data_IF_302858481936
#
_entry.id   IF_302858481936
#
_cell.length_a   1.000
_cell.length_b   1.000
_cell.length_c   1.000
_cell.angle_alpha   90.00
_cell.angle_beta   90.00
_cell.angle_gamma   90.00
#
_symmetry.space_group_name_H-M   'P 1'
#
loop_
_entity.id
_entity.type
_entity.pdbx_description
1 polymer ?
#
# COMPACT_ATOMS: atom_id res chain seq x y z
N UNK A 1 -24.90 -33.25 52.93
CA UNK A 1 -23.83 -33.07 53.33
C UNK A 1 -22.70 -33.61 52.38
N UNK A 2 -22.76 -34.21 51.39
CA UNK A 2 -21.51 -34.62 50.62
C UNK A 2 -21.71 -33.53 49.09
N UNK A 3 -22.63 -32.54 49.23
CA UNK A 3 -22.33 -31.54 47.99
C UNK A 3 -21.44 -30.22 48.48
N UNK A 4 -21.17 -29.90 49.46
CA UNK A 4 -20.53 -29.09 50.03
C UNK A 4 -19.39 -29.76 50.56
N UNK A 5 -18.78 -31.02 50.72
CA UNK A 5 -17.69 -31.68 50.54
C UNK A 5 -16.97 -31.59 49.25
N UNK A 6 -17.97 -31.19 48.52
CA UNK A 6 -17.13 -31.69 46.93
C UNK A 6 -16.89 -30.47 46.36
N UNK A 7 -17.82 -29.38 46.49
CA UNK A 7 -17.25 -27.67 46.27
C UNK A 7 -16.17 -27.08 47.47
N UNK A 8 -15.93 -27.10 48.51
CA UNK A 8 -15.15 -27.27 49.18
C UNK A 8 -13.37 -27.65 49.13
N UNK A 9 -13.65 -28.83 48.01
CA UNK A 9 -12.22 -29.62 47.74
C UNK A 9 -11.37 -28.66 47.29
N UNK A 10 -10.55 -28.75 47.86
CA UNK A 10 -9.45 -27.62 46.99
C UNK A 10 -8.77 -27.70 45.53
N UNK A 11 -9.29 -29.06 44.60
CA UNK A 11 -9.15 -29.80 43.44
C UNK A 11 -10.50 -28.66 42.77
N UNK A 12 -11.54 -28.46 43.18
CA UNK A 12 -12.95 -28.28 43.17
C UNK A 12 -12.89 -26.57 43.00
N UNK A 13 -11.89 -26.09 44.04
CA UNK A 13 -12.12 -24.48 44.50
C UNK A 13 -11.26 -24.08 43.43
N UNK A 14 -9.99 -25.00 43.17
CA UNK A 14 -8.56 -24.35 41.52
C UNK A 14 -9.37 -24.52 40.63
N UNK A 15 -9.92 -25.41 40.29
CA UNK A 15 -11.12 -25.48 38.72
C UNK A 15 -12.00 -23.97 38.63
N UNK A 16 -12.52 -23.76 40.04
CA UNK A 16 -13.53 -22.61 39.94
C UNK A 16 -12.80 -21.25 39.57
N UNK A 17 -11.69 -21.19 40.34
CA UNK A 17 -10.70 -20.42 40.41
C UNK A 17 -10.23 -20.03 38.50
N UNK A 18 -10.13 -21.02 38.22
CA UNK A 18 -9.84 -21.48 36.37
C UNK A 18 -10.67 -20.55 35.50
N UNK A 19 -11.65 -20.92 36.10
CA UNK A 19 -13.03 -20.51 35.26
C UNK A 19 -13.62 -19.33 35.41
N UNK A 20 -13.54 -18.91 36.36
CA UNK A 20 -13.48 -17.09 37.05
C UNK A 20 -12.62 -16.24 35.74
N UNK A 21 -11.67 -17.06 36.46
CA UNK A 21 -10.31 -16.29 35.64
C UNK A 21 -10.71 -16.36 34.18
N UNK A 22 -11.14 -16.97 33.38
CA UNK A 22 -11.37 -17.42 32.32
C UNK A 22 -12.94 -16.08 31.81
N UNK A 23 -13.34 -16.17 32.52
CA UNK A 23 -14.72 -15.34 32.21
C UNK A 23 -14.31 -13.77 32.68
N UNK A 24 -12.99 -13.50 33.17
CA UNK A 24 -12.68 -12.79 33.55
C UNK A 24 -11.64 -12.10 32.29
N UNK A 25 -10.98 -13.10 31.94
CA UNK A 25 -10.51 -13.13 30.87
C UNK A 25 -11.26 -12.48 29.06
N UNK A 26 -12.28 -12.93 29.16
CA UNK A 26 -12.98 -13.12 28.22
C UNK A 26 -13.29 -11.55 28.20
N UNK A 27 -13.80 -10.81 29.17
CA UNK A 27 -14.37 -9.83 29.52
C UNK A 27 -15.69 -9.56 28.43
N UNK A 28 -16.43 -10.26 28.79
CA UNK A 28 -17.81 -10.16 28.28
C UNK A 28 -18.32 -8.80 28.52
N UNK A 29 -18.76 -8.32 27.45
CA UNK A 29 -19.71 -7.17 27.23
C UNK A 29 -21.43 -7.86 27.25
N UNK A 30 -21.66 -7.54 28.76
CA UNK A 30 -23.12 -7.54 28.83
C UNK A 30 -24.16 -7.32 27.90
N UNK A 31 -23.88 -6.46 27.11
CA UNK A 31 -25.11 -5.09 26.73
C UNK A 31 -24.28 -4.99 25.66
N UNK A 32 -23.87 -5.35 24.85
CA UNK A 32 -23.53 -4.96 23.23
C UNK A 32 -24.46 -4.15 21.91
N UNK A 33 -24.30 -3.03 22.29
CA UNK A 33 -25.38 -1.60 21.65
C UNK A 33 -24.21 -0.99 20.93
N UNK A 34 -24.83 -0.88 19.77
CA UNK A 34 -24.24 0.05 18.44
C UNK A 34 -23.80 -0.75 17.71
N UNK A 35 -22.90 0.17 16.39
CA UNK A 35 -22.32 -0.78 15.53
C UNK A 35 -20.81 0.38 15.69
N UNK A 36 -19.77 -0.73 15.33
CA UNK A 36 -18.59 0.27 15.65
C UNK A 36 -18.02 0.16 14.28
N UNK A 37 -17.59 1.73 13.94
CA UNK A 37 -17.41 1.67 12.25
C UNK A 37 -16.04 1.38 12.07
N UNK A 38 -15.72 0.48 11.33
CA UNK A 38 -14.14 -0.04 10.72
C UNK A 38 -13.97 0.72 9.43
N UNK A 39 -14.56 1.03 8.94
CA UNK A 39 -13.86 1.74 7.36
C UNK A 39 -14.90 3.06 7.14
N UNK A 40 -14.43 4.26 6.78
CA UNK A 40 -14.92 5.71 6.35
C UNK A 40 -14.40 6.36 4.80
N UNK A 41 -15.44 6.27 3.90
CA UNK A 41 -14.89 7.06 2.71
C UNK A 41 -15.07 8.18 2.16
N UNK A 42 -14.70 8.50 1.19
CA UNK A 42 -15.00 9.88 0.93
C UNK A 42 -16.99 9.81 0.58
N UNK A 43 -17.28 11.10 1.85
CA UNK A 43 -18.52 11.67 1.67
C UNK A 43 -19.05 11.95 2.95
N UNK A 44 -20.03 12.15 3.49
CA UNK A 44 -21.04 12.62 4.44
C UNK A 44 -20.15 12.47 5.93
N UNK A 45 -19.50 11.58 5.77
CA UNK A 45 -18.70 11.18 7.03
C UNK A 45 -16.90 11.57 7.46
N UNK A 46 -16.34 11.91 5.82
CA UNK A 46 -15.09 12.04 5.80
C UNK A 46 -14.66 13.28 6.64
N UNK A 47 -13.89 12.75 7.45
CA UNK A 47 -13.00 14.11 8.44
C UNK A 47 -13.97 14.19 9.81
N UNK A 48 -15.18 13.34 10.08
CA UNK A 48 -16.31 13.84 10.85
C UNK A 48 -16.53 12.86 11.99
N UNK A 49 -16.19 11.32 11.19
CA UNK A 49 -16.12 10.09 12.19
C UNK A 49 -14.86 9.49 12.05
N UNK A 50 -14.21 8.86 12.96
CA UNK A 50 -12.93 7.99 12.49
C UNK A 50 -13.40 7.03 13.10
N UNK A 51 -12.79 5.41 12.29
CA UNK A 51 -12.52 4.24 12.70
C UNK A 51 -12.25 4.08 14.16
N UNK A 52 -12.86 2.50 14.44
CA UNK A 52 -13.21 2.39 15.86
C UNK A 52 -14.48 3.52 16.61
N UNK A 53 -14.94 4.39 16.20
CA UNK A 53 -16.05 4.70 16.84
C UNK A 53 -16.78 3.90 17.03
N UNK A 54 -18.08 3.69 17.94
CA UNK A 54 -19.24 3.47 18.11
C UNK A 54 -20.37 4.05 18.20
N UNK A 55 -21.07 3.71 17.48
CA UNK A 55 -22.30 4.61 17.13
C UNK A 55 -23.78 3.81 17.86
N UNK A 56 -24.40 4.24 18.85
CA UNK A 56 -25.67 4.23 19.73
C UNK A 56 -26.48 4.40 19.26
N UNK A 57 -26.73 5.24 18.51
CA UNK A 57 -28.10 5.59 18.05
C UNK A 57 -27.69 7.19 17.13
N UNK A 58 -28.87 7.65 16.17
CA UNK A 58 -28.79 8.34 15.29
C UNK A 58 -30.38 8.83 15.13
N UNK A 59 -30.15 10.38 14.96
CA UNK A 59 -31.78 10.88 14.52
C UNK A 59 -31.20 12.28 13.72
N UNK A 60 -32.04 13.15 13.40
CA UNK A 60 -32.19 14.32 12.59
C UNK A 60 -32.65 15.45 13.69
N UNK A 61 -32.00 16.35 13.92
CA UNK A 61 -32.39 17.60 14.74
C UNK A 61 -33.89 17.78 14.72
N UNK A 62 -34.54 17.69 16.14
CA UNK A 62 -36.10 17.72 16.15
C UNK A 62 -37.02 16.98 15.69
N UNK A 63 -36.56 15.38 15.43
CA UNK A 63 -37.16 14.00 15.16
C UNK A 63 -36.30 13.63 16.91
N UNK A 64 -36.88 12.42 16.84
CA UNK A 64 -36.79 10.93 17.96
C UNK A 64 -35.80 10.52 17.34
N UNK A 65 -34.55 9.70 18.51
CA UNK A 65 -33.52 9.26 18.08
C UNK A 65 -33.62 7.88 17.87
N UNK A 66 -33.13 7.55 16.63
CA UNK A 66 -33.46 5.59 16.57
C UNK A 66 -32.44 5.25 17.07
N UNK A 67 -32.05 4.33 17.75
CA UNK A 67 -31.08 2.96 18.23
C UNK A 67 -30.50 2.55 17.24
N UNK A 68 -29.78 2.17 17.06
CA UNK A 68 -28.99 1.28 16.09
C UNK A 68 -28.65 0.41 16.44
N UNK A 69 -28.45 -0.62 15.75
CA UNK A 69 -28.52 -2.28 15.85
C UNK A 69 -27.40 -2.82 14.61
N UNK A 70 -28.04 -2.46 13.50
CA UNK A 70 -27.32 -2.44 12.59
C UNK A 70 -26.66 -1.33 11.51
N UNK A 71 -25.81 -1.97 9.97
CA UNK A 71 -25.38 -0.93 9.58
C UNK A 71 -26.91 -0.19 8.63
N UNK A 72 -27.25 -1.01 8.23
CA UNK A 72 -28.75 -0.55 7.24
C UNK A 72 -29.67 0.24 7.97
N UNK A 73 -29.43 0.49 9.59
CA UNK A 73 -30.29 1.73 10.37
C UNK A 73 -29.54 2.91 10.25
N UNK A 74 -28.10 3.40 9.98
CA UNK A 74 -27.60 4.45 9.99
C UNK A 74 -28.00 4.86 8.79
N UNK A 75 -28.39 3.69 7.32
CA UNK A 75 -28.60 4.23 5.89
C UNK A 75 -29.83 4.61 5.65
N UNK A 76 -30.86 4.17 7.03
CA UNK A 76 -31.79 5.49 6.56
C UNK A 76 -31.85 6.73 6.54
N UNK A 77 -30.57 7.01 7.21
CA UNK A 77 -30.62 8.67 7.30
C UNK A 77 -29.90 8.88 5.81
N UNK A 78 -29.50 8.30 4.79
CA UNK A 78 -28.64 8.80 3.92
C UNK A 78 -29.66 9.21 2.87
N UNK A 79 -29.51 10.08 2.30
CA UNK A 79 -30.12 11.20 0.79
C UNK A 79 -30.74 12.19 1.91
N UNK A 80 -31.15 12.09 3.10
CA UNK A 80 -31.72 13.02 4.04
C UNK A 80 -30.78 14.72 4.18
N UNK A 81 -31.66 15.68 4.30
CA UNK A 81 -30.81 16.93 4.63
C UNK A 81 -31.14 17.37 6.23
N UNK A 82 -30.30 18.49 6.55
CA UNK A 82 -30.61 18.71 7.65
C UNK A 82 -29.06 18.36 8.32
N UNK A 83 -29.37 18.21 10.21
CA UNK A 83 -28.04 18.21 10.71
C UNK A 83 -28.60 17.00 11.58
N UNK A 84 -27.61 15.68 11.18
CA UNK A 84 -27.77 14.33 11.99
C UNK A 84 -26.53 14.55 13.48
N UNK A 85 -27.49 14.05 14.02
CA UNK A 85 -27.33 13.51 15.72
C UNK A 85 -26.87 12.25 15.41
N UNK A 86 -25.55 12.20 16.41
CA UNK A 86 -24.99 10.62 16.74
C UNK A 86 -24.68 10.87 17.70
N UNK A 87 -24.72 9.47 18.47
CA UNK A 87 -24.82 9.16 19.90
C UNK A 87 -23.76 8.06 20.14
N UNK A 88 -22.64 8.69 20.16
CA UNK A 88 -20.79 7.91 20.07
C UNK A 88 -20.51 7.25 21.07
N UNK A 89 -19.24 6.36 21.55
CA UNK A 89 -18.75 6.23 22.82
C UNK A 89 -17.84 7.64 22.90
N UNK A 90 -17.02 7.94 22.07
CA UNK A 90 -17.03 9.53 21.80
C UNK A 90 -17.85 10.89 22.31
N UNK A 91 -18.43 10.90 22.90
CA UNK A 91 -20.04 11.61 23.07
C UNK A 91 -20.71 11.80 21.58
N UNK A 92 -21.33 12.77 21.74
CA UNK A 92 -22.79 13.16 20.89
C UNK A 92 -22.25 14.36 19.45
N UNK A 93 -22.32 13.26 18.20
CA UNK A 93 -21.57 14.28 17.11
C UNK A 93 -22.72 14.70 16.40
N UNK A 94 -22.58 15.75 15.98
CA UNK A 94 -23.59 16.19 14.88
C UNK A 94 -23.16 16.65 13.29
N UNK A 95 -23.62 16.20 12.26
CA UNK A 95 -22.90 16.49 10.92
C UNK A 95 -24.03 16.98 10.38
N UNK A 96 -23.89 17.99 9.09
CA UNK A 96 -24.57 18.61 8.38
C UNK A 96 -24.49 17.60 7.23
N UNK A 97 -25.81 17.18 6.41
CA UNK A 97 -26.23 16.78 5.18
C UNK A 97 -26.54 17.36 4.57
N UNK A 98 -26.21 16.84 3.14
CA UNK A 98 -26.86 17.66 1.93
C UNK A 98 -27.26 16.23 0.72
N UNK A 99 -28.02 15.77 1.43
CA UNK A 99 -28.03 14.45 0.49
C UNK A 99 -26.94 13.98 -0.01
N UNK A 100 -26.08 13.36 0.80
CA UNK A 100 -24.87 13.06 0.02
C UNK A 100 -24.71 11.17 0.53
N UNK A 101 -24.45 10.65 0.01
CA UNK A 101 -24.65 8.97 0.06
C UNK A 101 -23.52 8.83 1.59
N UNK A 102 -23.75 7.93 2.07
CA UNK A 102 -22.56 7.31 3.43
C UNK A 102 -22.01 6.21 2.86
N UNK A 103 -20.73 6.74 3.02
CA UNK A 103 -19.46 5.55 2.31
C UNK A 103 -18.73 5.20 3.68
N UNK A 104 -19.48 3.75 4.05
CA UNK A 104 -18.73 3.48 5.83
C UNK A 104 -19.00 2.10 5.84
N UNK A 105 -17.86 1.27 6.13
CA UNK A 105 -18.41 0.00 6.61
C UNK A 105 -18.60 -0.05 8.13
N UNK A 106 -19.23 -0.70 9.06
CA UNK A 106 -19.26 -0.97 10.49
C UNK A 106 -19.64 -2.40 10.15
N UNK A 107 -19.31 -3.23 11.82
CA UNK A 107 -19.57 -4.27 12.51
C UNK A 107 -20.46 -4.12 13.52
N UNK A 108 -21.09 -4.99 13.97
CA UNK A 108 -21.94 -5.24 15.46
C UNK A 108 -20.94 -5.17 16.53
N UNK A 109 -21.10 -4.57 17.53
CA UNK A 109 -20.56 -4.24 18.53
C UNK A 109 -20.43 -6.13 19.31
N UNK A 110 -19.08 -6.41 19.01
CA UNK A 110 -18.92 -8.22 19.64
C UNK A 110 -19.77 -8.26 21.71
N UNK A 111 -20.23 -8.91 21.66
CA UNK A 111 -20.36 -9.10 23.39
C UNK A 111 -18.97 -9.84 23.84
N UNK A 112 -17.87 -10.49 23.40
CA UNK A 112 -16.52 -10.75 24.16
C UNK A 112 -15.46 -10.56 23.13
N UNK A 113 -14.29 -10.25 23.81
CA UNK A 113 -13.14 -10.30 22.78
C UNK A 113 -12.83 -11.79 22.20
N UNK A 114 -13.50 -12.75 22.11
CA UNK A 114 -12.85 -14.29 21.65
C UNK A 114 -12.69 -13.54 20.09
N UNK A 115 -11.91 -13.80 19.34
CA UNK A 115 -11.76 -14.03 17.90
C UNK A 115 -11.81 -15.30 17.71
N UNK A 116 -13.20 -15.55 16.79
CA UNK A 116 -13.51 -16.94 16.62
C UNK A 116 -12.56 -17.32 14.71
N UNK A 117 -12.75 -18.52 14.93
CA UNK A 117 -12.82 -19.35 13.28
C UNK A 117 -13.28 -18.60 12.36
N UNK A 118 -13.38 -18.40 11.24
CA UNK A 118 -13.90 -18.77 10.33
C UNK A 118 -15.18 -19.53 10.40
N UNK A 119 -15.43 -20.36 10.80
CA UNK A 119 -16.13 -21.35 11.04
C UNK A 119 -17.38 -21.31 11.99
N UNK A 120 -16.96 -20.22 12.67
CA UNK A 120 -17.76 -19.44 13.90
C UNK A 120 -18.34 -17.96 13.57
N UNK A 121 -17.52 -17.16 12.78
CA UNK A 121 -17.18 -15.80 13.15
C UNK A 121 -17.77 -15.48 11.28
N UNK A 122 -18.00 -16.62 10.79
CA UNK A 122 -17.86 -16.27 9.30
C UNK A 122 -16.97 -15.36 8.80
N UNK A 123 -16.65 -15.23 7.12
CA UNK A 123 -15.56 -14.41 6.44
C UNK A 123 -15.91 -14.97 5.33
N UNK A 124 -14.62 -14.08 4.05
CA UNK A 124 -15.12 -14.12 2.66
C UNK A 124 -13.79 -15.10 1.66
N UNK A 125 -14.67 -16.40 1.48
CA UNK A 125 -13.72 -17.34 0.29
C UNK A 125 -13.88 -16.55 -0.95
N UNK A 126 -12.86 -16.22 -1.20
CA UNK A 126 -12.49 -15.91 -2.70
C UNK A 126 -11.80 -16.98 -3.73
N UNK A 127 -12.39 -16.98 -4.88
CA UNK A 127 -11.55 -17.68 -5.78
C UNK A 127 -10.89 -16.92 -6.74
N UNK A 128 -9.78 -17.12 -7.23
CA UNK A 128 -8.90 -15.86 -8.03
C UNK A 128 -8.14 -17.31 -8.89
N UNK A 129 -8.54 -16.50 -10.02
CA UNK A 129 -8.20 -17.29 -11.60
C UNK A 129 -6.90 -16.25 -12.36
N UNK A 130 -5.79 -16.61 -12.05
CA UNK A 130 -4.75 -16.34 -12.78
C UNK A 130 -5.09 -16.05 -14.11
N UNK A 131 -5.00 -14.81 -14.89
CA UNK A 131 -4.77 -14.35 -16.18
C UNK A 131 -2.93 -14.11 -16.57
N UNK A 132 -3.04 -15.25 -17.49
CA UNK A 132 -1.49 -15.36 -18.74
C UNK A 132 -0.27 -15.87 -17.52
N UNK A 133 -0.16 -16.66 -17.12
CA UNK A 133 0.97 -17.53 -16.49
C UNK A 133 2.42 -17.97 -16.85
N UNK A 134 2.66 -16.76 -17.91
CA UNK A 134 3.82 -17.18 -19.23
C UNK A 134 5.45 -17.50 -18.54
N UNK A 135 5.69 -16.32 -16.86
CA UNK A 135 6.62 -16.87 -16.59
C UNK A 135 6.22 -17.02 -14.94
N UNK A 136 4.92 -16.91 -13.96
CA UNK A 136 4.79 -17.11 -13.10
C UNK A 136 4.44 -18.15 -12.82
N UNK A 137 4.88 -19.17 -10.97
CA UNK A 137 3.97 -20.33 -10.80
C UNK A 137 2.71 -19.78 -9.83
N UNK A 138 2.00 -20.58 -9.92
CA UNK A 138 0.74 -20.30 -8.84
C UNK A 138 1.13 -20.43 -7.23
N UNK A 139 2.28 -20.83 -7.31
CA UNK A 139 2.62 -21.14 -5.70
C UNK A 139 3.53 -19.73 -5.68
N UNK A 140 4.35 -18.62 -6.78
CA UNK A 140 5.06 -17.87 -6.55
C UNK A 140 3.74 -16.54 -6.12
N UNK A 141 2.92 -16.58 -6.72
CA UNK A 141 1.11 -15.67 -6.45
C UNK A 141 1.06 -15.96 -4.99
N UNK A 142 1.00 -17.18 -4.50
CA UNK A 142 0.54 -17.21 -3.25
C UNK A 142 1.53 -16.58 -2.39
N UNK A 143 3.16 -17.02 -2.42
CA UNK A 143 3.76 -16.36 -2.00
C UNK A 143 3.46 -14.90 -1.50
N UNK A 144 3.27 -14.11 -2.86
CA UNK A 144 2.85 -12.76 -2.93
C UNK A 144 2.14 -12.32 -1.90
N UNK A 145 1.15 -13.00 -2.54
CA UNK A 145 -0.30 -12.52 -1.70
C UNK A 145 -0.03 -13.01 0.08
N UNK A 146 0.18 -14.09 0.18
CA UNK A 146 0.85 -14.24 1.62
C UNK A 146 1.70 -12.95 2.17
N UNK A 147 2.69 -12.73 1.34
CA UNK A 147 3.61 -11.31 2.51
C UNK A 147 2.79 -10.52 2.12
N UNK A 148 2.03 -10.20 1.08
CA UNK A 148 0.88 -9.03 0.85
C UNK A 148 0.12 -8.51 2.28
N UNK A 149 -0.66 -9.95 2.53
CA UNK A 149 -1.40 -9.72 3.64
C UNK A 149 -0.91 -9.85 5.30
N UNK A 150 0.12 -10.81 5.08
CA UNK A 150 1.02 -10.50 6.26
C UNK A 150 1.81 -9.20 6.41
N UNK A 151 1.93 -8.20 5.69
CA UNK A 151 2.42 -6.83 5.85
C UNK A 151 1.45 -5.77 6.52
N UNK A 152 0.10 -5.77 5.70
CA UNK A 152 -0.80 -5.41 5.69
C UNK A 152 -1.50 -5.23 7.47
N UNK A 153 -1.14 -6.34 7.99
CA UNK A 153 -1.62 -6.72 9.05
C UNK A 153 -2.77 -6.96 9.69
N UNK A 154 -3.59 -7.40 8.66
CA UNK A 154 -5.36 -7.54 8.33
C UNK A 154 -5.29 -9.20 8.36
N UNK A 155 -5.70 -9.60 9.65
CA UNK A 155 -6.87 -10.70 9.63
C UNK A 155 -5.64 -12.43 9.29
N UNK A 156 -5.91 -13.07 9.50
CA UNK A 156 -4.98 -14.61 9.24
C UNK A 156 -6.05 -14.77 7.69
N UNK A 157 -5.60 -14.58 7.19
CA UNK A 157 -6.00 -15.27 5.55
C UNK A 157 -5.49 -16.76 5.27
N UNK A 158 -5.96 -17.44 4.82
CA UNK A 158 -5.33 -19.00 4.34
C UNK A 158 -5.62 -19.17 2.55
N UNK A 159 -4.25 -19.51 2.19
CA UNK A 159 -4.13 -19.50 0.95
C UNK A 159 -3.92 -21.18 0.44
N UNK A 160 -4.89 -21.28 -0.72
CA UNK A 160 -4.90 -22.73 -1.24
C UNK A 160 -4.79 -22.85 -2.70
N UNK A 161 -3.95 -23.56 -3.00
CA UNK A 161 -3.71 -24.20 -4.21
C UNK A 161 -5.26 -25.30 -5.00
N UNK A 162 -5.86 -25.01 -5.83
CA UNK A 162 -6.92 -25.74 -6.30
C UNK A 162 -6.68 -25.89 -8.11
N UNK A 163 -6.68 -27.31 -8.30
CA UNK A 163 -7.39 -27.45 -9.60
C UNK A 163 -8.50 -28.05 -9.90
N UNK A 164 -9.29 -27.45 -10.66
CA UNK A 164 -10.33 -27.85 -11.14
C UNK A 164 -10.42 -27.86 -12.67
N UNK A 165 -10.30 -29.37 -13.07
CA UNK A 165 -10.31 -29.05 -14.68
C UNK A 165 -8.72 -29.04 -14.77
N UNK A 166 -8.69 -28.28 -15.52
CA UNK A 166 -7.26 -27.73 -16.61
C UNK A 166 -6.85 -26.22 -16.03
N UNK A 167 -7.79 -25.78 -14.98
CA UNK A 167 -7.77 -24.67 -14.29
C UNK A 167 -6.75 -24.75 -13.03
N UNK A 168 -5.90 -23.64 -12.93
CA UNK A 168 -4.59 -24.02 -11.64
C UNK A 168 -5.62 -22.50 -10.70
N UNK A 169 -6.34 -22.16 -9.99
CA UNK A 169 -6.98 -21.86 -9.21
C UNK A 169 -6.29 -21.73 -7.66
N UNK A 170 -6.79 -20.08 -7.24
CA UNK A 170 -6.37 -19.74 -5.89
C UNK A 170 -7.60 -19.44 -5.03
N UNK A 171 -7.89 -20.41 -3.46
CA UNK A 171 -8.86 -19.96 -2.78
C UNK A 171 -7.93 -19.29 -1.56
N UNK A 172 -8.45 -18.08 -1.62
CA UNK A 172 -8.33 -17.10 -0.29
C UNK A 172 -9.50 -17.33 0.72
N UNK A 173 -8.94 -17.61 1.72
CA UNK A 173 -10.02 -17.41 2.91
C UNK A 173 -9.39 -16.42 4.19
N UNK A 174 -10.38 -15.31 4.05
CA UNK A 174 -10.27 -14.70 5.05
C UNK A 174 -10.82 -14.28 6.53
N UNK A 175 -10.82 -14.11 7.54
CA UNK A 175 -11.48 -14.39 8.59
C UNK A 175 -12.24 -12.77 9.48
N UNK A 176 -14.00 -12.79 8.85
CA UNK A 176 -14.32 -11.10 9.44
C UNK A 176 -14.19 -10.13 8.12
N UNK A 177 -13.08 -10.55 7.13
CA UNK A 177 -13.09 -9.68 6.14
C UNK A 177 -14.60 -9.00 5.38
N UNK A 178 -14.32 -8.34 4.62
CA UNK A 178 -15.45 -7.62 3.70
C UNK A 178 -14.95 -7.90 2.00
N UNK A 179 -16.01 -7.94 1.10
CA UNK A 179 -15.67 -8.42 -0.10
C UNK A 179 -14.86 -6.83 -0.79
N UNK A 180 -15.23 -5.91 -0.34
CA UNK A 180 -14.42 -4.75 -0.76
C UNK A 180 -12.90 -5.25 0.07
N UNK A 181 -12.63 -5.21 0.82
CA UNK A 181 -11.12 -5.01 1.60
C UNK A 181 -10.18 -6.52 0.57
N UNK A 182 -10.80 -7.35 0.19
CA UNK A 182 -10.45 -8.27 -0.49
C UNK A 182 -10.16 -8.06 -2.14
N UNK A 183 -10.85 -7.33 -3.01
CA UNK A 183 -10.93 -6.48 -4.18
C UNK A 183 -9.80 -5.45 -3.76
N UNK A 184 -9.48 -4.66 -2.98
CA UNK A 184 -8.70 -3.81 -2.86
C UNK A 184 -7.02 -4.08 -2.39
N UNK A 185 -6.91 -5.54 -2.39
CA UNK A 185 -6.17 -6.22 -1.49
C UNK A 185 -5.73 -6.73 -2.89
N UNK A 186 -6.39 -7.30 -3.99
CA UNK A 186 -6.12 -8.20 -4.97
C UNK A 186 -6.17 -7.59 -6.47
N UNK A 187 -6.87 -6.54 -6.55
CA UNK A 187 -6.57 -6.12 -7.56
C UNK A 187 -5.56 -4.89 -8.16
N UNK A 188 -4.62 -4.58 -6.94
CA UNK A 188 -3.46 -4.37 -7.13
C UNK A 188 -2.28 -5.05 -7.53
N UNK A 189 -2.08 -4.68 -8.87
CA UNK A 189 -1.40 -5.17 -9.65
C UNK A 189 0.56 -5.03 -8.82
N UNK A 190 0.75 -3.91 -8.06
CA UNK A 190 1.77 -3.46 -7.57
C UNK A 190 3.21 -3.58 -8.51
N UNK A 191 2.65 -2.69 -9.50
CA UNK A 191 4.35 -2.70 -10.32
C UNK A 191 5.09 -1.68 -9.86
N UNK A 192 5.97 -1.48 -9.36
CA UNK A 192 6.90 -0.82 -8.73
C UNK A 192 8.02 -0.88 -10.14
N UNK A 193 7.63 1.05 -10.39
CA UNK A 193 8.57 1.18 -11.51
C UNK A 193 9.78 2.15 -10.47
N UNK A 194 10.81 2.84 -10.91
CA UNK A 194 11.94 3.53 -10.67
C UNK A 194 12.59 4.10 -12.17
N UNK A 195 12.17 5.38 -12.16
CA UNK A 195 12.80 6.26 -13.46
C UNK A 195 13.55 7.54 -12.91
N UNK A 196 14.73 7.56 -13.70
CA UNK A 196 15.09 8.74 -13.45
C UNK A 196 15.16 10.07 -14.99
N UNK A 197 14.84 11.14 -14.75
CA UNK A 197 14.49 11.63 -16.10
C UNK A 197 15.83 12.73 -15.94
N UNK A 198 16.04 12.57 -17.85
CA UNK A 198 17.36 13.40 -18.42
C UNK A 198 16.86 14.52 -19.16
N UNK A 199 16.62 15.57 -18.15
CA UNK A 199 16.70 16.87 -19.24
C UNK A 199 17.53 17.28 -20.14
N UNK A 200 17.18 17.01 -21.40
CA UNK A 200 18.52 17.31 -22.49
C UNK A 200 17.87 18.84 -23.56
N UNK A 201 18.78 19.29 -23.97
CA UNK A 201 18.23 20.06 -25.12
C UNK A 201 18.44 20.10 -26.84
N UNK A 202 18.16 20.80 -27.12
CA UNK A 202 18.00 20.72 -29.02
C UNK A 202 19.68 20.71 -29.46
N UNK A 203 19.94 19.48 -29.98
CA UNK A 203 21.62 18.80 -30.42
C UNK A 203 22.24 18.68 -29.42
N UNK A 204 21.62 18.65 -28.09
CA UNK A 204 22.77 18.14 -27.07
C UNK A 204 23.00 16.50 -27.29
N UNK A 205 23.85 15.93 -26.82
CA UNK A 205 24.00 14.43 -26.53
C UNK A 205 24.32 13.85 -25.09
N UNK A 206 24.01 12.56 -24.82
CA UNK A 206 23.98 11.96 -24.32
C UNK A 206 24.92 10.71 -24.16
N UNK A 207 25.01 9.67 -22.89
CA UNK A 207 26.14 8.76 -22.75
C UNK A 207 25.32 7.62 -22.42
N UNK A 208 25.28 6.67 -23.64
CA UNK A 208 25.23 5.22 -22.78
C UNK A 208 26.04 3.74 -23.04
N UNK A 209 25.53 2.82 -22.41
CA UNK A 209 26.12 1.29 -23.04
C UNK A 209 27.15 1.37 -22.04
N UNK A 210 27.74 2.20 -21.50
CA UNK A 210 29.58 2.01 -20.32
C UNK A 210 29.46 0.82 -19.52
N UNK A 211 28.21 0.76 -18.74
CA UNK A 211 27.66 -0.26 -17.43
C UNK A 211 27.03 -1.60 -18.22
N UNK A 212 26.05 -1.25 -19.36
CA UNK A 212 25.48 -2.84 -19.40
C UNK A 212 26.09 -3.14 -21.16
N UNK A 213 27.17 -2.26 -21.84
CA UNK A 213 27.32 -3.50 -23.08
C UNK A 213 28.60 -2.89 -23.06
N UNK A 214 29.53 -2.47 -21.87
CA UNK A 214 31.01 -2.21 -21.94
C UNK A 214 31.76 -1.14 -22.60
N UNK A 215 30.39 -0.21 -23.50
CA UNK A 215 31.00 0.72 -24.38
C UNK A 215 30.27 2.26 -24.47
N UNK A 216 30.91 3.02 -24.27
CA UNK A 216 30.19 4.27 -24.13
C UNK A 216 30.29 4.22 -25.49
N UNK A 217 28.82 5.16 -25.76
CA UNK A 217 28.55 5.40 -27.05
C UNK A 217 27.40 6.77 -26.55
N UNK A 218 28.05 8.09 -27.52
CA UNK A 218 26.97 9.47 -27.59
C UNK A 218 25.85 9.33 -28.39
N UNK A 219 24.71 10.06 -28.00
CA UNK A 219 23.66 9.50 -28.30
C UNK A 219 23.65 11.32 -28.56
N UNK A 220 23.37 11.55 -30.18
CA UNK A 220 22.78 13.10 -30.10
C UNK A 220 21.28 12.79 -30.46
N UNK A 221 20.58 14.11 -30.43
CA UNK A 221 19.24 14.21 -30.01
C UNK A 221 18.75 15.47 -30.77
N UNK A 222 17.92 15.52 -31.62
CA UNK A 222 16.86 16.61 -32.50
C UNK A 222 15.52 16.62 -31.50
N UNK A 223 15.52 17.51 -31.90
CA UNK A 223 13.93 18.16 -31.32
C UNK A 223 13.03 18.44 -32.90
N UNK A 224 11.90 17.54 -33.24
CA UNK A 224 11.04 17.86 -34.32
C UNK A 224 10.11 18.45 -33.87
N UNK A 225 8.70 18.62 -34.05
CA UNK A 225 7.66 19.58 -33.97
C UNK A 225 6.95 18.96 -33.04
N UNK A 226 6.52 17.24 -32.65
CA UNK A 226 6.21 16.39 -32.02
C UNK A 226 6.78 15.28 -31.74
N UNK A 227 8.23 14.89 -31.98
CA UNK A 227 9.00 13.56 -31.48
C UNK A 227 10.22 14.59 -31.27
N UNK A 228 10.73 13.38 -30.53
CA UNK A 228 12.45 12.98 -30.46
C UNK A 228 12.92 12.22 -31.84
N UNK A 229 13.98 12.66 -32.19
CA UNK A 229 14.61 12.24 -33.04
C UNK A 229 16.52 11.86 -32.51
N UNK A 230 16.30 10.64 -32.31
CA UNK A 230 17.97 10.21 -31.95
C UNK A 230 18.97 9.09 -32.89
N UNK A 231 19.98 9.61 -33.16
CA UNK A 231 20.44 9.22 -34.48
C UNK A 231 19.49 8.72 -35.89
N UNK A 232 19.28 7.69 -36.34
CA UNK A 232 18.00 7.45 -37.54
C UNK A 232 17.10 7.40 -36.86
N UNK A 233 16.46 7.36 -35.66
CA UNK A 233 15.11 6.98 -35.15
C UNK A 233 14.83 7.73 -34.84
N UNK A 234 13.07 7.85 -34.69
CA UNK A 234 12.29 8.91 -34.95
C UNK A 234 10.81 8.33 -33.65
N UNK A 235 11.29 9.01 -32.35
CA UNK A 235 10.37 8.39 -31.24
C UNK A 235 8.99 9.59 -31.18
N UNK A 236 7.41 9.57 -30.54
CA UNK A 236 6.16 10.20 -30.61
C UNK A 236 6.13 9.89 -28.81
N UNK A 237 5.84 10.98 -28.63
CA UNK A 237 5.77 11.25 -27.24
C UNK A 237 5.30 10.25 -26.14
N UNK A 238 4.27 9.37 -26.45
CA UNK A 238 3.50 8.42 -26.08
C UNK A 238 4.16 6.66 -26.32
N UNK A 239 5.25 7.02 -27.20
CA UNK A 239 6.06 5.69 -27.59
C UNK A 239 6.99 5.28 -25.89
N UNK A 240 7.08 4.29 -26.09
CA UNK A 240 8.08 3.43 -25.16
C UNK A 240 9.45 3.14 -26.12
N UNK A 241 10.58 3.37 -26.04
CA UNK A 241 11.66 3.27 -26.84
C UNK A 241 13.27 2.62 -25.93
N UNK A 242 13.69 1.51 -26.58
CA UNK A 242 14.48 0.99 -26.00
C UNK A 242 16.29 1.66 -26.98
N UNK A 243 16.84 2.30 -25.51
CA UNK A 243 18.39 2.39 -26.27
C UNK A 243 19.39 1.36 -25.31
N UNK A 244 19.87 0.46 -25.61
CA UNK A 244 21.27 0.32 -25.08
C UNK A 244 20.56 -0.36 -24.01
N UNK A 245 19.80 -1.42 -23.64
CA UNK A 245 19.13 -2.13 -22.80
C UNK A 245 18.52 -1.24 -21.66
N UNK A 246 18.04 0.02 -21.86
CA UNK A 246 17.42 0.59 -20.89
C UNK A 246 15.86 1.57 -21.70
N UNK A 247 14.70 1.11 -21.41
CA UNK A 247 13.40 1.45 -21.48
C UNK A 247 13.32 2.81 -20.84
N UNK A 248 13.01 4.15 -22.27
CA UNK A 248 12.55 5.08 -22.21
C UNK A 248 11.35 5.60 -22.44
N UNK A 249 10.94 6.51 -22.01
CA UNK A 249 9.32 7.14 -22.38
C UNK A 249 9.91 8.74 -22.31
N UNK A 250 8.80 9.31 -22.92
CA UNK A 250 9.05 10.72 -23.12
C UNK A 250 8.03 11.56 -22.01
N UNK A 251 8.66 11.98 -21.49
CA UNK A 251 8.00 12.93 -20.12
C UNK A 251 7.19 14.57 -21.00
N UNK A 252 7.92 14.96 -21.41
CA UNK A 252 7.94 16.64 -21.38
C UNK A 252 8.26 16.54 -23.65
N UNK A 253 7.88 17.36 -23.89
CA UNK A 253 8.96 17.54 -25.27
C UNK A 253 8.50 19.13 -25.51
N UNK A 254 9.63 20.37 -25.89
CA UNK A 254 9.22 21.60 -25.98
C UNK A 254 10.31 21.95 -27.15
N UNK A 255 9.70 22.78 -27.98
CA UNK A 255 10.88 23.31 -29.08
C UNK A 255 12.19 23.00 -28.75
N UNK A 256 12.57 23.80 -27.39
CA UNK A 256 14.01 23.61 -26.58
C UNK A 256 14.54 22.63 -26.12
N UNK A 257 13.72 22.01 -25.35
CA UNK A 257 13.78 20.54 -24.59
C UNK A 257 13.15 19.96 -24.34
N UNK A 258 14.11 18.79 -24.24
CA UNK A 258 13.24 17.18 -23.76
C UNK A 258 12.99 16.99 -22.82
N UNK A 259 12.42 15.87 -22.09
CA UNK A 259 12.55 15.37 -20.87
C UNK A 259 12.52 13.92 -21.33
N UNK A 260 13.48 12.86 -20.99
CA UNK A 260 13.09 11.52 -21.50
C UNK A 260 13.51 10.94 -19.88
N UNK A 261 12.71 9.83 -19.45
CA UNK A 261 12.33 9.36 -18.48
C UNK A 261 13.30 7.83 -18.55
N UNK A 262 13.99 7.81 -17.95
CA UNK A 262 14.33 6.06 -18.21
C UNK A 262 14.56 5.04 -17.03
N UNK A 263 14.14 4.23 -17.26
CA UNK A 263 14.13 2.78 -16.55
C UNK A 263 15.06 2.45 -15.63
N UNK A 264 14.81 2.87 -14.30
CA UNK A 264 16.25 2.41 -13.39
C UNK A 264 16.31 0.63 -12.54
N UNK A 265 15.15 0.90 -11.81
CA UNK A 265 14.30 -0.44 -11.46
C UNK A 265 13.34 -0.69 -11.72
N UNK A 266 12.82 -2.12 -11.30
CA UNK A 266 11.24 -2.57 -12.01
C UNK A 266 11.26 -3.59 -10.43
N UNK A 267 10.08 -4.12 -10.47
CA UNK A 267 9.90 -5.23 -8.72
C UNK A 267 10.84 -6.17 -9.21
N UNK A 268 11.22 -6.65 -9.82
CA UNK A 268 12.72 -7.77 -9.80
C UNK A 268 13.81 -7.10 -9.38
N UNK A 269 13.71 -6.37 -10.07
CA UNK A 269 15.73 -5.36 -9.38
C UNK A 269 15.24 -5.15 -8.01
N UNK A 270 14.44 -5.06 -6.84
CA UNK A 270 14.96 -4.91 -5.51
C UNK A 270 14.44 -6.64 -5.00
N UNK A 271 15.84 -6.77 -4.11
CA UNK A 271 15.90 -8.22 -3.77
C UNK A 271 15.70 -8.06 -2.49
N UNK A 272 16.03 -6.91 -1.72
CA UNK A 272 15.66 -6.63 -0.07
C UNK A 272 15.64 -5.39 0.23
N UNK A 273 14.56 -5.07 1.10
CA UNK A 273 14.17 -3.30 1.46
C UNK A 273 14.64 -3.89 3.29
N UNK A 274 15.07 -3.29 3.92
CA UNK A 274 15.53 -2.83 5.49
C UNK A 274 16.70 -3.58 5.75
N UNK A 275 16.98 -4.18 4.30
CA UNK A 275 18.68 -4.99 4.55
C UNK A 275 19.73 -4.38 4.22
N UNK A 276 20.56 -4.30 4.45
CA UNK A 276 20.87 -4.91 6.26
C UNK A 276 20.51 -4.02 6.99
N UNK A 277 19.97 -5.05 8.41
CA UNK A 277 19.63 -4.21 9.46
C UNK A 277 20.07 -2.99 10.16
N UNK A 278 20.94 -3.23 9.86
CA UNK A 278 22.17 -1.85 10.56
C UNK A 278 21.79 -1.00 9.55
N UNK A 279 21.47 -0.70 8.47
CA UNK A 279 21.45 0.35 7.79
C UNK A 279 19.75 0.98 8.06
N UNK A 280 18.85 0.85 8.91
CA UNK A 280 17.69 0.98 8.92
C UNK A 280 17.64 1.60 10.40
N UNK A 281 17.04 3.14 10.62
CA UNK A 281 17.00 3.58 12.16
C UNK A 281 15.95 4.80 11.40
N UNK A 282 14.92 4.88 12.67
CA UNK A 282 13.87 6.05 12.72
C UNK A 282 14.46 6.90 13.78
N UNK A 283 14.64 8.17 13.93
CA UNK A 283 14.62 9.08 15.22
C UNK A 283 14.34 10.39 14.80
N UNK A 284 13.95 11.00 15.68
CA UNK A 284 12.78 11.89 16.11
C UNK A 284 13.93 13.43 16.29
N UNK A 285 13.66 14.20 15.17
CA UNK A 285 14.23 15.69 15.01
C UNK A 285 13.08 16.77 15.07
N UNK A 286 13.56 18.03 15.53
CA UNK A 286 12.87 18.68 16.40
C UNK A 286 11.21 18.91 15.43
N UNK A 287 10.89 19.10 14.16
CA UNK A 287 9.91 18.94 13.28
C UNK A 287 9.92 17.66 12.75
N UNK A 288 9.66 16.51 13.26
CA UNK A 288 9.55 15.62 12.91
C UNK A 288 10.09 13.93 13.60
N UNK A 289 10.14 13.03 11.79
CA UNK A 289 11.00 11.87 12.11
C UNK A 289 12.08 12.19 10.58
N UNK A 290 13.20 11.56 11.01
CA UNK A 290 14.03 11.13 9.86
C UNK A 290 13.92 9.70 10.02
N UNK A 291 13.96 9.10 8.77
CA UNK A 291 13.94 7.45 8.64
C UNK A 291 14.96 7.33 7.66
N UNK A 292 15.67 6.33 8.29
CA UNK A 292 16.95 5.81 7.13
C UNK A 292 16.42 3.55 6.73
N UNK A 293 16.40 3.64 5.34
CA UNK A 293 16.62 1.83 5.65
C UNK A 293 17.38 1.98 3.93
N UNK A 294 18.29 0.36 4.67
CA UNK A 294 19.08 -0.15 3.30
C UNK A 294 17.73 -0.44 1.96
N UNK A 295 18.54 -0.88 0.98
CA UNK A 295 17.64 -1.63 -0.23
C UNK A 295 19.15 -2.86 -1.01
N UNK A 296 18.94 -3.77 -1.58
CA UNK A 296 19.19 -4.70 -2.05
C UNK A 296 18.42 -4.63 -3.26
N UNK A 297 19.46 -4.25 -4.28
CA UNK A 297 19.38 -4.61 -5.85
C UNK A 297 19.81 -5.06 -6.82
N UNK A 298 19.24 -5.56 -7.62
CA UNK A 298 20.05 -6.40 -8.81
C UNK A 298 20.93 -5.64 -9.23
N UNK A 299 22.26 -6.51 -9.98
CA UNK A 299 23.23 -5.80 -10.65
C UNK A 299 22.76 -5.39 -11.68
N UNK A 300 21.66 -6.01 -12.70
CA UNK A 300 21.24 -5.02 -13.61
C UNK A 300 20.69 -3.83 -12.83
N UNK A 301 19.72 -3.59 -12.38
CA UNK A 301 19.16 -2.31 -11.83
C UNK A 301 20.47 -1.50 -11.69
N UNK A 302 21.49 -1.84 -10.97
CA UNK A 302 22.78 -1.07 -10.51
C UNK A 302 23.55 -0.57 -11.84
N UNK A 303 23.21 -1.35 -12.49
CA UNK A 303 24.23 -1.27 -14.02
C UNK A 303 23.25 0.27 -14.85
N UNK A 304 22.06 0.00 -14.31
CA UNK A 304 20.92 0.98 -15.16
C UNK A 304 20.87 2.22 -14.44
N UNK A 305 20.93 2.29 -13.00
CA UNK A 305 21.46 3.27 -12.67
C UNK A 305 22.76 4.22 -12.74
N UNK A 306 23.76 3.39 -12.68
CA UNK A 306 24.98 3.83 -12.97
C UNK A 306 25.02 4.46 -14.64
N UNK A 307 24.50 4.07 -15.46
CA UNK A 307 24.11 4.42 -16.94
C UNK A 307 23.49 5.72 -16.97
N UNK A 308 22.57 5.90 -16.14
CA UNK A 308 20.98 7.34 -16.46
C UNK A 308 22.24 8.31 -15.69
N UNK A 309 22.64 8.00 -14.09
CA UNK A 309 23.55 9.01 -13.73
C UNK A 309 24.46 9.55 -14.10
N UNK A 310 25.60 8.95 -14.61
CA UNK A 310 26.67 9.58 -15.11
C UNK A 310 26.44 10.77 -16.35
N UNK A 311 25.06 10.76 -16.58
CA UNK A 311 24.77 11.71 -17.36
C UNK A 311 24.10 13.34 -16.88
N UNK A 312 24.05 13.15 -15.15
CA UNK A 312 23.27 14.18 -14.30
C UNK A 312 24.72 14.85 -13.99
N UNK A 313 24.25 16.56 -13.87
CA UNK A 313 25.42 16.68 -12.97
C UNK A 313 25.43 17.37 -11.19
N UNK A 314 25.82 17.40 -10.74
CA UNK A 314 26.44 17.65 -9.24
C UNK A 314 26.23 19.12 -9.12
N UNK A 315 24.96 18.93 -8.25
CA UNK A 315 24.60 20.71 -7.68
C UNK A 315 24.95 20.52 -6.26
N UNK A 316 25.63 21.68 -5.75
CA UNK A 316 26.07 21.87 -4.64
C UNK A 316 25.49 22.71 -3.82
N UNK A 317 24.78 22.32 -2.65
CA UNK A 317 23.97 23.00 -1.56
C UNK A 317 24.84 23.11 -0.34
N UNK A 318 24.43 24.35 0.79
CA UNK A 318 25.11 24.02 2.14
C UNK A 318 24.65 22.72 2.89
N UNK A 319 23.57 22.37 2.45
CA UNK A 319 23.33 20.90 3.08
C UNK A 319 23.51 19.86 2.28
N UNK A 320 24.60 19.65 1.60
CA UNK A 320 24.60 18.59 0.72
C UNK A 320 25.15 18.50 -0.50
N UNK A 321 25.55 17.72 -1.14
CA UNK A 321 25.66 17.71 -2.78
C UNK A 321 24.77 16.13 -3.64
N UNK A 322 24.00 17.29 -4.55
CA UNK A 322 23.41 16.27 -5.00
C UNK A 322 23.31 15.85 -6.86
N UNK A 323 22.78 15.17 -7.58
CA UNK A 323 22.62 15.07 -8.93
C UNK A 323 21.66 16.10 -9.23
N UNK A 324 21.75 16.28 -10.43
CA UNK A 324 20.58 17.55 -11.14
C UNK A 324 19.29 16.99 -11.15
N UNK A 325 19.18 15.96 -11.15
CA UNK A 325 17.63 15.11 -11.24
C UNK A 325 17.43 13.90 -10.36
N UNK A 326 16.11 13.87 -9.84
CA UNK A 326 15.73 12.88 -8.64
C UNK A 326 15.70 11.38 -9.51
N UNK A 327 15.40 10.55 -8.38
CA UNK A 327 14.58 9.01 -8.96
C UNK A 327 13.16 9.50 -8.45
N UNK A 328 12.44 9.24 -9.80
CA UNK A 328 11.06 9.04 -9.46
C UNK A 328 10.33 7.70 -8.61
N UNK A 329 9.58 7.32 -8.24
CA UNK A 329 8.64 6.26 -7.66
C UNK A 329 7.57 5.76 -7.99
N UNK A 330 7.34 4.84 -8.86
CA UNK A 330 5.88 4.29 -9.26
C UNK A 330 5.20 3.31 -9.27
N UNK A 331 4.19 3.11 -8.69
CA UNK A 331 3.32 2.52 -8.26
C UNK A 331 1.89 1.87 -9.34
N UNK A 332 2.13 1.44 -10.09
CA UNK A 332 0.43 0.91 -11.33
C UNK A 332 0.61 1.97 -11.82
N UNK A 333 2.19 2.74 -12.37
CA UNK A 333 2.04 3.84 -13.26
C UNK A 333 1.97 5.28 -13.38
N UNK A 334 0.98 4.95 -11.34
CA UNK A 334 1.25 6.90 -10.78
C UNK A 334 2.36 7.25 -10.00
N UNK A 335 2.70 8.00 -10.04
CA UNK A 335 4.29 8.83 -9.27
C UNK A 335 3.34 8.93 -7.88
N UNK A 336 4.72 8.44 -6.99
CA UNK A 336 3.86 8.15 -5.43
C UNK A 336 5.04 9.37 -4.98
N UNK A 337 6.47 9.47 -4.84
CA UNK A 337 7.40 9.90 -4.43
C UNK A 337 8.74 9.65 -5.70
N UNK A 338 9.34 11.01 -5.16
CA UNK A 338 10.56 11.30 -5.63
C UNK A 338 12.09 11.74 -4.60
N UNK A 339 12.83 11.04 -4.87
CA UNK A 339 14.22 11.29 -3.66
C UNK A 339 15.57 11.96 -4.33
N UNK A 340 16.06 12.65 -4.11
CA UNK A 340 17.07 13.44 -4.06
C UNK A 340 18.35 12.17 -4.19
N UNK A 341 19.54 12.18 -5.22
CA UNK A 341 20.18 11.44 -5.43
C UNK A 341 21.91 12.00 -5.38
N UNK A 342 22.52 11.36 -4.38
CA UNK A 342 23.60 12.03 -3.75
C UNK A 342 24.66 11.88 -4.68
N UNK A 343 25.69 13.12 -4.76
CA UNK A 343 26.58 13.09 -5.99
C UNK A 343 27.56 12.27 -6.16
N UNK A 344 27.84 11.55 -5.08
CA UNK A 344 28.78 10.47 -4.23
C UNK A 344 28.33 9.14 -5.92
N UNK A 345 27.44 9.05 -5.89
CA UNK A 345 26.18 7.76 -6.43
C UNK A 345 27.05 7.78 -8.28
N UNK A 346 26.66 9.29 -8.24
CA UNK A 346 27.01 9.55 -9.96
C UNK A 346 27.90 8.46 -10.95
N UNK A 347 27.21 7.65 -11.90
CA UNK A 347 28.03 6.42 -12.91
C UNK A 347 28.79 5.46 -12.20
N UNK A 348 27.93 5.07 -10.33
CA UNK A 348 28.19 3.88 -9.65
C UNK A 348 27.41 3.02 -9.67
N UNK A 349 27.89 1.53 -9.98
CA UNK A 349 27.40 0.62 -10.06
C UNK A 349 26.90 0.53 -8.07
N UNK A 350 25.90 0.84 -7.33
CA UNK A 350 25.54 0.81 -6.06
C UNK A 350 24.04 -0.78 -6.28
N UNK A 351 24.80 -1.83 -5.18
CA UNK A 351 23.67 -3.08 -5.13
C UNK A 351 23.43 -2.44 -4.07
N UNK A 352 23.97 -1.81 -2.79
CA UNK A 352 23.09 -1.50 -1.38
C UNK A 352 23.06 0.05 -1.24
N UNK A 353 21.84 0.57 -1.73
CA UNK A 353 21.75 1.89 -1.94
C UNK A 353 21.34 1.94 -0.25
N UNK A 354 21.51 3.04 0.38
CA UNK A 354 20.53 3.82 1.64
C UNK A 354 19.74 4.63 0.94
N UNK A 355 18.02 4.84 1.54
CA UNK A 355 17.11 5.56 1.18
C UNK A 355 17.34 6.84 2.86
N UNK A 356 17.38 7.61 2.71
CA UNK A 356 17.00 8.89 3.66
C UNK A 356 15.83 9.60 3.41
N UNK A 357 14.95 9.97 4.23
CA UNK A 357 13.66 10.56 4.30
C UNK A 357 13.84 11.71 5.40
#
# INVERSE_FOLDING_TARGET
MKLKKLLFSWQVMLLLFFIICSLIAIQPNLNPRGIIITYIGDGAFTNKLESGTIIYSAGLVGKEMKEIYHSEDLLEFQNESGYLVLQTNKGTKTIKLKGEIFNFSAEKVKATNLKFGLDIEGGIRALLKPENMSNTTVDEIINILETRINIYGLRQAEFRKLIIGDENLIMISIAGGNEQEIRDLLLKKGKFEARIPLTLNNGSSFKLGKFLIGSNEEFRIYILNNSLKIGNNRYNIEEKFNLKGIDFKIKNLTSKKVVIEGLVFESKDIKGVGIPPESNYLDRIQNGYRFQFGVIISPIGAKRFAELTQNLRNIFSPGGSYLSEKIYFYIDDKELDALNIDANLKGREVINPIITG
#
